data_IF_437313422302
#
_entry.id   IF_437313422302
#
_cell.length_a   1.000
_cell.length_b   1.000
_cell.length_c   1.000
_cell.angle_alpha   90.00
_cell.angle_beta   90.00
_cell.angle_gamma   90.00
#
_symmetry.space_group_name_H-M   'P 1'
#
loop_
_entity.id
_entity.type
_entity.pdbx_description
1 polymer ?
#
# COMPACT_ATOMS: atom_id res chain seq x y z
N UNK A 1 -24.06 5.94 -11.84
CA UNK A 1 -24.14 6.75 -10.39
C UNK A 1 -25.20 6.62 -10.26
N UNK A 2 -25.73 6.02 -8.97
CA UNK A 2 -27.05 5.66 -8.28
C UNK A 2 -28.09 6.65 -8.44
N UNK A 3 -29.53 6.36 -8.78
CA UNK A 3 -30.24 7.67 -8.69
C UNK A 3 -30.36 8.07 -7.06
N UNK A 4 -30.40 7.47 -5.93
CA UNK A 4 -30.51 8.14 -5.05
C UNK A 4 -29.27 8.84 -4.55
N UNK A 5 -28.26 8.65 -4.91
CA UNK A 5 -26.67 9.74 -4.67
C UNK A 5 -27.17 10.79 -5.60
N UNK A 6 -27.60 10.75 -6.78
CA UNK A 6 -27.49 11.91 -7.66
C UNK A 6 -28.61 12.87 -7.08
N UNK A 7 -29.76 12.66 -6.33
CA UNK A 7 -30.81 12.85 -5.88
C UNK A 7 -30.47 13.75 -4.03
N UNK A 8 -29.71 12.87 -3.45
CA UNK A 8 -28.88 13.48 -2.54
C UNK A 8 -27.20 14.94 -2.84
N UNK A 9 -27.25 14.21 -3.84
CA UNK A 9 -26.04 15.48 -4.18
C UNK A 9 -26.67 16.66 -4.37
N UNK A 10 -27.60 16.62 -5.93
CA UNK A 10 -28.66 17.98 -5.57
C UNK A 10 -29.65 18.41 -4.45
N UNK A 11 -30.14 17.75 -3.94
CA UNK A 11 -30.11 18.47 -2.23
C UNK A 11 -29.60 18.90 -1.75
N UNK A 12 -28.01 18.73 -1.80
CA UNK A 12 -27.02 19.10 -0.88
C UNK A 12 -26.22 20.30 -1.54
N UNK A 13 -26.11 20.29 -3.00
CA UNK A 13 -26.08 21.24 -3.99
C UNK A 13 -27.39 22.69 -3.61
N UNK A 14 -28.80 22.76 -3.11
CA UNK A 14 -29.80 23.29 -3.55
C UNK A 14 -29.54 24.22 -1.76
N UNK A 15 -29.45 23.31 -0.72
CA UNK A 15 -29.36 23.77 0.41
C UNK A 15 -27.85 24.75 0.64
N UNK A 16 -26.72 24.21 -0.10
CA UNK A 16 -25.44 25.13 -0.11
C UNK A 16 -25.56 26.67 -0.78
N UNK A 17 -26.59 26.82 -1.43
CA UNK A 17 -27.08 27.62 -2.52
C UNK A 17 -27.98 28.59 -2.32
N UNK A 18 -28.69 27.79 -0.85
CA UNK A 18 -29.60 29.10 0.12
C UNK A 18 -28.96 29.34 1.79
N UNK A 19 -27.45 28.42 1.79
CA UNK A 19 -27.69 28.60 3.54
C UNK A 19 -27.32 30.09 3.54
N UNK A 20 -27.05 30.81 4.90
CA UNK A 20 -26.37 32.26 5.01
C UNK A 20 -24.90 32.20 4.73
N UNK A 21 -23.97 33.01 4.19
CA UNK A 21 -23.07 33.06 3.90
C UNK A 21 -22.01 33.18 5.47
N UNK A 22 -21.06 32.11 5.61
CA UNK A 22 -20.04 31.57 6.34
C UNK A 22 -20.69 30.12 6.76
N UNK A 23 -21.73 29.70 6.40
CA UNK A 23 -22.59 28.53 7.20
C UNK A 23 -22.46 27.08 6.07
N UNK A 24 -21.26 27.65 4.51
CA UNK A 24 -21.66 26.23 3.66
C UNK A 24 -20.69 25.20 3.93
N UNK A 25 -19.15 25.94 5.16
CA UNK A 25 -18.12 24.98 5.30
C UNK A 25 -18.92 23.65 6.32
N UNK A 26 -19.88 24.32 6.85
CA UNK A 26 -20.58 23.30 8.08
C UNK A 26 -21.41 21.88 7.51
N UNK A 27 -22.31 23.01 6.55
CA UNK A 27 -22.86 22.25 5.96
C UNK A 27 -22.32 21.00 4.89
N UNK A 28 -21.03 21.47 4.51
CA UNK A 28 -20.23 20.29 3.56
C UNK A 28 -19.62 19.19 5.09
N UNK A 29 -19.45 19.79 5.94
CA UNK A 29 -18.80 19.00 7.09
C UNK A 29 -20.20 17.88 7.49
N UNK A 30 -21.35 18.64 7.59
CA UNK A 30 -22.38 17.31 8.28
C UNK A 30 -23.01 16.47 7.02
N UNK A 31 -22.70 16.45 5.61
CA UNK A 31 -22.41 15.88 4.51
C UNK A 31 -21.50 14.99 3.87
N UNK A 32 -20.45 15.18 4.46
CA UNK A 32 -18.90 14.42 4.50
C UNK A 32 -19.02 13.09 3.82
N UNK A 33 -19.55 12.36 4.14
CA UNK A 33 -20.04 10.86 3.14
C UNK A 33 -20.34 11.42 1.63
N UNK A 34 -21.10 12.51 0.98
CA UNK A 34 -21.35 13.10 -0.43
C UNK A 34 -20.23 13.94 -0.56
N UNK A 35 -19.22 14.34 -0.31
CA UNK A 35 -18.19 15.07 -0.35
C UNK A 35 -17.18 14.70 -1.42
N UNK A 36 -17.13 14.03 -2.31
CA UNK A 36 -16.53 13.11 -3.11
C UNK A 36 -16.23 13.88 -4.64
N UNK A 37 -15.19 13.52 -5.70
CA UNK A 37 -14.77 13.89 -6.64
C UNK A 37 -16.36 14.10 -8.02
N UNK A 38 -17.04 13.37 -7.31
CA UNK A 38 -18.51 13.10 -8.28
C UNK A 38 -19.48 14.03 -7.85
N UNK A 39 -19.15 14.70 -6.78
CA UNK A 39 -20.05 16.09 -6.38
C UNK A 39 -19.00 17.12 -6.98
N UNK A 40 -18.16 16.66 -7.23
CA UNK A 40 -17.41 18.59 -7.44
C UNK A 40 -17.63 18.59 -9.55
N UNK A 41 -18.04 17.44 -9.57
CA UNK A 41 -17.80 17.15 -11.49
C UNK A 41 -19.47 17.80 -11.33
N UNK A 42 -20.21 17.55 -10.53
CA UNK A 42 -21.87 17.83 -10.72
C UNK A 42 -21.88 19.25 -10.09
N UNK A 43 -20.92 19.97 -9.46
CA UNK A 43 -21.41 21.29 -8.97
C UNK A 43 -20.74 22.00 -10.33
N UNK A 44 -19.37 22.13 -10.78
CA UNK A 44 -18.89 22.42 -12.18
C UNK A 44 -20.01 23.00 -13.37
N UNK A 45 -20.47 21.28 -13.47
CA UNK A 45 -21.76 21.13 -14.21
C UNK A 45 -22.81 22.18 -14.12
N UNK A 46 -23.16 22.42 -12.90
CA UNK A 46 -24.57 23.26 -12.41
C UNK A 46 -23.85 24.30 -12.56
N UNK A 47 -22.29 25.01 -12.60
CA UNK A 47 -22.37 26.49 -12.37
C UNK A 47 -21.88 26.53 -13.90
N UNK A 48 -21.44 25.84 -14.94
CA UNK A 48 -21.66 25.91 -15.91
C UNK A 48 -23.05 26.20 -16.58
N UNK A 49 -23.73 25.70 -16.18
CA UNK A 49 -24.79 26.10 -17.18
C UNK A 49 -25.40 27.06 -16.32
N UNK A 50 -25.48 27.38 -14.95
CA UNK A 50 -25.51 28.81 -14.52
C UNK A 50 -25.16 30.13 -15.50
N UNK A 51 -23.88 29.84 -15.86
CA UNK A 51 -23.09 30.74 -16.54
C UNK A 51 -24.00 31.32 -17.89
N UNK A 52 -24.23 30.17 -18.55
CA UNK A 52 -24.94 29.54 -19.81
C UNK A 52 -26.98 30.57 -19.55
N UNK A 53 -26.57 30.39 -18.60
CA UNK A 53 -28.15 31.29 -18.75
C UNK A 53 -28.10 32.69 -17.93
N UNK A 54 -26.64 33.05 -18.12
CA UNK A 54 -26.63 34.73 -16.99
C UNK A 54 -26.37 34.91 -15.77
N UNK A 55 -26.56 33.37 -14.93
CA UNK A 55 -26.81 33.50 -13.75
C UNK A 55 -25.04 33.60 -13.22
N UNK A 56 -24.69 34.70 -13.23
CA UNK A 56 -22.61 34.57 -13.00
C UNK A 56 -22.50 34.72 -11.42
N UNK A 57 -23.54 34.79 -10.57
CA UNK A 57 -23.37 34.82 -8.94
C UNK A 57 -23.31 33.65 -8.02
N UNK A 58 -24.11 32.71 -8.98
CA UNK A 58 -24.35 31.85 -8.74
C UNK A 58 -23.57 30.47 -9.48
N UNK A 59 -23.11 30.95 -10.60
CA UNK A 59 -21.74 30.08 -10.75
C UNK A 59 -20.39 30.29 -10.32
N UNK A 60 -19.88 31.63 -9.87
CA UNK A 60 -18.86 32.25 -9.76
C UNK A 60 -18.66 31.30 -7.98
N UNK A 61 -20.17 31.09 -7.41
CA UNK A 61 -19.96 31.11 -6.03
C UNK A 61 -19.29 29.53 -5.76
N UNK A 62 -20.36 28.77 -6.83
CA UNK A 62 -20.13 27.28 -7.13
C UNK A 62 -19.07 26.48 -7.48
N UNK A 63 -18.17 27.45 -8.54
CA UNK A 63 -16.92 27.46 -8.58
C UNK A 63 -15.89 27.54 -8.14
N UNK A 64 -15.70 28.47 -6.69
CA UNK A 64 -15.27 29.14 -5.69
C UNK A 64 -14.78 27.69 -5.13
N UNK A 65 -16.08 27.58 -4.75
CA UNK A 65 -16.33 26.28 -3.67
C UNK A 65 -16.34 25.02 -4.29
N UNK A 66 -16.38 24.73 -5.71
CA UNK A 66 -15.06 23.77 -6.25
C UNK A 66 -14.19 23.67 -6.10
N UNK A 67 -13.12 25.01 -5.92
CA UNK A 67 -12.03 24.90 -5.85
C UNK A 67 -11.33 24.82 -4.85
N UNK A 68 -12.24 25.37 -3.90
CA UNK A 68 -11.87 25.35 -2.28
C UNK A 68 -11.89 23.81 -1.79
N UNK A 69 -12.86 22.75 -2.86
CA UNK A 69 -13.12 21.62 -2.88
C UNK A 69 -12.28 20.76 -3.15
N UNK A 70 -11.41 21.07 -4.30
CA UNK A 70 -10.50 20.38 -5.04
C UNK A 70 -9.20 21.08 -4.56
N UNK A 71 -8.71 21.85 -4.14
CA UNK A 71 -7.41 21.98 -2.78
C UNK A 71 -7.85 21.46 -1.40
N UNK A 72 -9.06 21.49 -1.18
CA UNK A 72 -9.19 20.47 0.21
C UNK A 72 -8.88 18.96 -0.37
N UNK A 73 -9.41 18.43 -1.34
CA UNK A 73 -9.06 17.58 -1.72
C UNK A 73 -7.53 17.07 -2.63
N UNK A 74 -6.82 17.64 -2.31
CA UNK A 74 -5.18 17.41 -2.77
C UNK A 74 -4.57 18.51 -3.09
N UNK A 75 -2.99 18.10 -2.84
CA UNK A 75 -1.67 18.10 -3.65
C UNK A 75 -0.54 16.91 -3.23
N UNK A 76 -0.70 15.52 -3.97
CA UNK A 76 -0.05 14.63 -4.18
C UNK A 76 1.00 14.72 -5.03
N UNK A 77 0.69 15.85 -5.74
CA UNK A 77 0.85 15.94 -7.14
C UNK A 77 2.00 15.54 -8.39
N UNK A 78 3.33 15.87 -6.90
CA UNK A 78 4.39 15.69 -8.14
C UNK A 78 4.58 14.12 -8.05
N UNK A 79 4.71 13.39 -7.87
CA UNK A 79 4.81 11.72 -7.49
C UNK A 79 3.58 11.44 -8.50
N UNK A 80 2.45 11.65 -7.87
CA UNK A 80 1.14 10.71 -8.19
C UNK A 80 0.86 11.04 -9.79
N UNK A 81 1.58 12.47 -10.31
CA UNK A 81 1.27 12.64 -11.49
C UNK A 81 1.88 11.85 -12.39
N UNK A 82 3.53 11.25 -12.48
CA UNK A 82 3.80 10.56 -13.14
C UNK A 82 3.31 9.01 -13.43
N UNK A 83 2.90 8.64 -11.61
CA UNK A 83 2.42 7.01 -11.83
C UNK A 83 1.00 7.27 -12.33
N UNK A 84 0.09 7.74 -11.95
CA UNK A 84 -1.40 8.48 -12.87
C UNK A 84 -1.04 8.53 -14.40
N UNK A 85 -0.29 9.52 -14.51
CA UNK A 85 -0.37 9.82 -16.17
C UNK A 85 0.51 8.23 -16.68
N UNK A 86 1.98 7.77 -15.97
CA UNK A 86 2.13 6.63 -16.84
C UNK A 86 0.70 5.14 -16.90
N UNK A 87 0.31 5.28 -15.74
CA UNK A 87 -0.82 4.70 -15.88
C UNK A 87 -2.41 4.97 -16.91
N UNK A 88 -2.51 6.19 -17.10
CA UNK A 88 -3.47 6.11 -18.16
C UNK A 88 -2.98 5.99 -19.73
N UNK A 89 -1.38 6.59 -19.80
CA UNK A 89 -0.71 6.51 -20.78
C UNK A 89 -0.94 4.69 -21.45
N UNK A 90 -0.56 3.87 -20.60
CA UNK A 90 -0.56 2.42 -20.25
C UNK A 90 -2.08 1.86 -21.06
N UNK A 91 -3.49 2.30 -19.95
CA UNK A 91 -4.54 2.28 -20.47
C UNK A 91 -5.25 2.81 -21.69
N UNK A 92 -4.88 3.90 -22.09
CA UNK A 92 -4.87 4.53 -23.68
C UNK A 92 -4.34 3.34 -24.91
N UNK A 93 -3.25 2.90 -24.40
CA UNK A 93 -2.79 1.84 -25.24
C UNK A 93 -3.73 0.26 -25.38
N UNK A 94 -3.84 -0.30 -24.18
CA UNK A 94 -4.53 -1.17 -24.13
C UNK A 94 -6.01 -0.83 -25.10
N UNK A 95 -6.25 0.18 -24.20
CA UNK A 95 -7.86 0.48 -25.29
C UNK A 95 -8.03 0.29 -26.65
N UNK A 96 -6.64 1.47 -27.48
CA UNK A 96 -6.33 1.35 -28.67
C UNK A 96 -6.35 -0.83 -29.01
N UNK A 97 -5.47 -1.45 -28.58
CA UNK A 97 -5.44 -2.70 -28.75
C UNK A 97 -6.81 -3.73 -28.75
N UNK A 98 -7.82 -3.27 -27.82
CA UNK A 98 -8.79 -3.72 -27.80
C UNK A 98 -10.21 -3.21 -28.71
N UNK A 99 -9.55 -2.20 -29.03
CA UNK A 99 -10.55 -1.87 -30.26
C UNK A 99 -9.67 -1.75 -32.14
N UNK A 100 -8.57 -1.85 -31.87
CA UNK A 100 -8.24 -1.96 -33.14
C UNK A 100 -8.74 -3.03 -34.48
N UNK A 101 -8.66 -3.11 -35.78
CA UNK A 101 -8.28 -4.16 -36.91
C UNK A 101 -7.43 -5.03 -36.23
N UNK A 102 -8.24 -6.59 -36.56
CA UNK A 102 -6.87 -7.32 -36.40
C UNK A 102 -5.86 -7.37 -37.51
N UNK A 103 -4.67 -7.28 -36.61
CA UNK A 103 -3.40 -7.45 -37.80
C UNK A 103 -2.79 -5.91 -37.34
N UNK A 104 -3.11 -5.01 -36.88
CA UNK A 104 -2.75 -3.22 -36.72
C UNK A 104 -2.06 -3.31 -34.96
N UNK A 105 -2.22 -4.73 -34.07
CA UNK A 105 -1.69 -4.62 -33.13
C UNK A 105 -0.02 -4.55 -32.73
N UNK A 106 0.74 -4.99 -34.46
CA UNK A 106 1.99 -4.20 -33.43
C UNK A 106 2.77 -3.52 -34.03
N UNK A 107 2.07 -2.62 -35.13
CA UNK A 107 2.16 -1.06 -35.20
C UNK A 107 1.77 -0.41 -34.10
N UNK A 108 0.92 -0.51 -33.74
CA UNK A 108 0.30 -0.12 -32.18
C UNK A 108 1.19 0.39 -31.22
N UNK A 109 1.77 -1.15 -30.94
CA UNK A 109 2.84 -1.42 -30.01
C UNK A 109 4.23 -0.77 -30.08
N UNK A 110 4.57 -1.23 -31.94
CA UNK A 110 5.94 -0.13 -32.10
C UNK A 110 5.74 1.06 -31.97
N UNK A 111 4.39 1.91 -32.13
CA UNK A 111 4.42 3.25 -31.83
C UNK A 111 4.58 3.68 -30.73
N UNK A 112 4.28 3.23 -30.16
CA UNK A 112 4.22 3.02 -28.34
C UNK A 112 5.42 2.20 -27.26
N UNK A 113 6.68 1.95 -28.41
CA UNK A 113 7.70 1.03 -27.91
C UNK A 113 8.51 1.42 -26.47
N UNK A 114 8.57 3.18 -26.39
CA UNK A 114 9.34 3.85 -25.12
C UNK A 114 8.54 3.63 -23.69
N UNK A 115 7.54 3.47 -23.77
CA UNK A 115 6.02 3.05 -22.21
C UNK A 115 6.62 1.36 -22.46
N UNK A 116 6.45 0.75 -23.33
CA UNK A 116 6.46 -0.76 -22.87
C UNK A 116 7.72 -0.84 -21.86
N UNK A 117 6.82 -1.22 -20.87
CA UNK A 117 8.03 -2.02 -19.40
C UNK A 117 7.51 -2.61 -18.39
N UNK A 118 7.81 -3.47 -17.18
CA UNK A 118 7.32 -4.19 -16.48
C UNK A 118 5.95 -3.87 -16.22
N UNK A 119 5.88 -2.35 -15.89
CA UNK A 119 4.84 -2.21 -15.37
C UNK A 119 3.17 -1.98 -16.22
N UNK A 120 3.61 -1.78 -17.68
CA UNK A 120 2.98 -2.12 -18.38
C UNK A 120 2.79 -3.47 -18.70
N UNK A 121 3.34 -4.59 -18.66
CA UNK A 121 2.87 -5.66 -19.01
C UNK A 121 2.32 -6.05 -17.57
N UNK A 122 2.58 -5.71 -16.66
CA UNK A 122 1.31 -6.00 -15.32
C UNK A 122 -0.08 -5.41 -15.40
N UNK A 123 -0.11 -4.25 -15.91
CA UNK A 123 -1.31 -3.56 -16.29
C UNK A 123 -2.36 -4.12 -17.53
N UNK A 124 -1.56 -5.01 -18.48
CA UNK A 124 -2.24 -5.51 -19.56
C UNK A 124 -2.57 -6.95 -18.45
N UNK A 125 -2.01 -7.30 -17.81
CA UNK A 125 -2.60 -9.09 -17.12
C UNK A 125 -3.79 -8.90 -16.17
N UNK A 126 -3.26 -7.75 -15.29
CA UNK A 126 -4.79 -7.46 -14.68
C UNK A 126 -5.64 -6.69 -15.41
N UNK A 127 -6.02 -6.00 -16.11
CA UNK A 127 -6.77 -5.84 -17.16
C UNK A 127 -7.33 -7.04 -18.14
N UNK A 128 -6.75 -8.25 -18.28
CA UNK A 128 -7.28 -9.43 -18.89
C UNK A 128 -7.53 -10.29 -17.61
N UNK A 129 -7.37 -10.04 -16.66
CA UNK A 129 -8.01 -11.15 -15.01
C UNK A 129 -9.31 -10.21 -14.84
N UNK A 130 -9.90 -8.85 -15.05
CA UNK A 130 -11.19 -8.39 -15.26
C UNK A 130 -11.79 -8.69 -15.97
N UNK A 131 -11.31 -9.16 -17.11
CA UNK A 131 -12.01 -9.25 -18.39
C UNK A 131 -12.89 -10.93 -18.16
N UNK A 132 -11.54 -11.78 -17.59
CA UNK A 132 -11.99 -13.25 -17.17
C UNK A 132 -13.10 -13.23 -15.93
N UNK A 133 -12.77 -12.39 -15.18
CA UNK A 133 -13.84 -12.13 -13.85
C UNK A 133 -15.34 -11.47 -14.51
N UNK A 134 -15.28 -10.53 -15.61
CA UNK A 134 -16.82 -10.50 -16.05
C UNK A 134 -17.11 -10.76 -17.10
N UNK A 135 -16.58 -12.26 -17.71
CA UNK A 135 -16.96 -13.01 -18.53
C UNK A 135 -17.03 -12.76 -20.04
N UNK A 136 -16.02 -11.42 -20.04
CA UNK A 136 -15.30 -11.61 -21.30
C UNK A 136 -14.55 -12.18 -22.02
N UNK A 137 -14.17 -13.19 -21.91
CA UNK A 137 -13.40 -14.50 -22.30
C UNK A 137 -12.25 -14.22 -23.63
N UNK A 138 -12.93 -13.55 -24.82
CA UNK A 138 -12.13 -13.43 -25.78
C UNK A 138 -10.71 -12.11 -25.53
N UNK A 139 -11.65 -11.26 -25.22
CA UNK A 139 -11.12 -9.89 -24.93
C UNK A 139 -9.52 -10.55 -23.69
N UNK A 140 -10.39 -10.66 -22.49
CA UNK A 140 -9.01 -11.63 -21.78
C UNK A 140 -7.83 -12.20 -22.62
N UNK A 141 -8.42 -13.31 -23.11
CA UNK A 141 -7.42 -13.95 -23.91
C UNK A 141 -6.63 -13.11 -24.71
N UNK A 142 -7.04 -12.26 -25.41
CA UNK A 142 -6.17 -11.80 -26.59
C UNK A 142 -5.10 -10.45 -25.62
N UNK A 143 -5.81 -9.96 -24.64
CA UNK A 143 -5.04 -9.21 -23.64
C UNK A 143 -3.28 -10.06 -23.13
N UNK A 144 -3.69 -11.55 -22.76
CA UNK A 144 -3.02 -12.31 -22.45
C UNK A 144 -2.09 -12.83 -23.54
N UNK A 145 -2.16 -13.12 -25.17
CA UNK A 145 -1.54 -13.25 -26.25
C UNK A 145 -0.69 -12.12 -26.31
N UNK A 146 -1.27 -10.95 -25.98
CA UNK A 146 0.02 -9.82 -26.38
C UNK A 146 0.79 -9.74 -24.68
N UNK A 147 0.70 -9.69 -24.02
CA UNK A 147 1.22 -9.71 -23.00
C UNK A 147 2.58 -10.90 -22.60
N UNK A 148 2.31 -12.11 -23.63
CA UNK A 148 3.04 -12.82 -23.12
C UNK A 148 4.23 -12.85 -23.95
N UNK A 149 4.46 -12.43 -25.13
CA UNK A 149 5.79 -12.17 -26.12
C UNK A 149 6.14 -11.18 -25.71
N UNK A 150 5.69 -9.89 -25.28
CA UNK A 150 6.04 -8.72 -24.62
C UNK A 150 7.06 -9.22 -22.95
N UNK A 151 6.26 -9.42 -22.81
CA UNK A 151 7.11 -10.63 -21.39
C UNK A 151 8.20 -10.87 -21.80
N UNK A 152 8.31 -11.71 -22.50
CA UNK A 152 9.92 -12.56 -23.54
C UNK A 152 10.56 -11.40 -24.16
N UNK A 153 10.20 -10.64 -24.62
CA UNK A 153 10.84 -8.99 -25.36
C UNK A 153 11.62 -8.48 -24.48
N UNK A 154 11.00 -7.96 -23.09
CA UNK A 154 10.96 -6.92 -22.02
C UNK A 154 12.17 -7.94 -21.26
N UNK A 155 12.03 -9.38 -21.07
CA UNK A 155 13.05 -10.62 -20.53
C UNK A 155 14.77 -10.61 -21.60
N UNK A 156 14.15 -10.73 -22.93
CA UNK A 156 14.97 -10.75 -24.11
C UNK A 156 16.23 -9.23 -23.63
N UNK A 157 15.18 -8.07 -23.67
CA UNK A 157 15.82 -6.75 -23.74
C UNK A 157 16.95 -6.65 -22.62
N UNK A 158 16.29 -7.33 -20.87
CA UNK A 158 16.74 -6.86 -20.31
C UNK A 158 17.51 -8.37 -19.52
N UNK A 159 18.12 -9.41 -21.08
CA UNK A 159 19.06 -9.75 -20.84
C UNK A 159 20.50 -9.38 -21.23
N UNK A 160 20.41 -8.35 -21.79
CA UNK A 160 22.03 -7.64 -22.10
C UNK A 160 22.63 -7.30 -20.86
N UNK A 161 22.87 -8.25 -20.27
CA UNK A 161 23.96 -8.56 -19.52
C UNK A 161 24.24 -7.79 -18.51
N UNK A 162 23.77 -6.23 -17.86
CA UNK A 162 23.43 -5.19 -16.90
C UNK A 162 21.82 -5.74 -15.51
N UNK A 163 21.05 -5.98 -16.05
CA UNK A 163 19.79 -6.37 -15.17
C UNK A 163 19.69 -7.82 -14.67
N UNK A 164 20.69 -8.86 -15.32
CA UNK A 164 20.85 -9.90 -15.10
C UNK A 164 22.15 -10.03 -13.68
N UNK A 165 22.68 -8.83 -14.66
CA UNK A 165 24.27 -8.62 -13.21
C UNK A 165 23.72 -7.95 -11.98
N UNK A 166 22.46 -7.39 -11.91
CA UNK A 166 21.80 -7.03 -10.97
C UNK A 166 21.03 -7.40 -10.15
N UNK A 167 20.14 -8.30 -11.02
CA UNK A 167 19.62 -8.96 -10.11
C UNK A 167 20.51 -10.34 -9.36
N UNK A 168 21.42 -11.10 -10.28
CA UNK A 168 22.33 -11.78 -9.04
C UNK A 168 23.14 -11.36 -8.05
N UNK A 169 23.29 -9.44 -8.33
CA UNK A 169 23.75 -8.95 -7.13
C UNK A 169 22.91 -9.15 -5.71
N UNK A 170 21.85 -8.86 -5.96
CA UNK A 170 20.18 -9.06 -4.76
C UNK A 170 20.26 -10.70 -4.55
N UNK A 171 20.36 -11.20 -5.57
CA UNK A 171 20.12 -12.78 -5.04
C UNK A 171 21.43 -13.22 -4.67
N UNK A 172 22.41 -13.23 -4.81
CA UNK A 172 23.71 -13.26 -4.07
C UNK A 172 23.63 -12.46 -2.23
N UNK A 173 23.31 -10.81 -2.54
CA UNK A 173 23.51 -10.75 -1.39
C UNK A 173 22.40 -11.30 -0.12
N UNK A 174 21.21 -11.52 -0.86
CA UNK A 174 19.66 -12.00 -0.05
C UNK A 174 20.57 -13.38 0.66
N UNK A 175 21.04 -14.37 -0.85
CA UNK A 175 21.79 -15.75 0.07
C UNK A 175 22.53 -15.23 1.56
N UNK A 176 23.78 -14.56 1.22
CA UNK A 176 24.74 -14.16 2.03
C UNK A 176 23.92 -13.72 3.13
N UNK A 177 22.74 -12.91 3.55
CA UNK A 177 22.01 -12.58 4.43
C UNK A 177 21.38 -13.47 5.02
N UNK A 178 20.48 -13.94 4.52
CA UNK A 178 19.92 -15.31 5.21
C UNK A 178 20.52 -16.36 5.45
N UNK A 179 21.69 -16.42 4.81
CA UNK A 179 22.84 -17.65 5.67
C UNK A 179 23.40 -17.12 6.77
N UNK A 180 23.91 -15.94 6.29
CA UNK A 180 24.46 -15.44 8.05
C UNK A 180 23.65 -15.28 8.89
N UNK A 181 22.33 -14.47 8.46
CA UNK A 181 21.30 -14.94 9.57
C UNK A 181 20.74 -16.13 10.29
N UNK A 182 20.97 -17.60 9.78
CA UNK A 182 20.46 -18.51 9.88
C UNK A 182 21.98 -19.10 10.49
N UNK A 183 23.14 -18.77 10.33
CA UNK A 183 24.33 -19.20 11.59
C UNK A 183 24.54 -18.58 11.80
N UNK A 184 24.48 -16.95 12.66
CA UNK A 184 24.61 -16.30 13.24
C UNK A 184 23.42 -16.46 14.66
N UNK A 185 22.28 -16.80 14.62
CA UNK A 185 20.98 -17.07 15.21
C UNK A 185 20.47 -16.10 15.53
N UNK A 186 20.54 -14.59 14.53
CA UNK A 186 20.42 -13.57 14.39
C UNK A 186 21.21 -12.39 14.93
N UNK A 187 22.31 -12.89 14.74
CA UNK A 187 22.97 -11.94 15.90
C UNK A 187 23.28 -10.54 15.08
N UNK A 188 23.06 -9.27 15.83
CA UNK A 188 22.87 -7.98 14.97
C UNK A 188 24.01 -7.53 14.50
N UNK A 189 25.29 -7.71 14.96
CA UNK A 189 26.51 -7.23 14.94
C UNK A 189 27.22 -7.78 13.66
N UNK A 190 26.81 -9.07 13.92
CA UNK A 190 27.50 -9.80 12.65
C UNK A 190 26.11 -9.27 11.16
N UNK A 191 25.18 -9.22 11.48
CA UNK A 191 24.17 -8.69 10.22
C UNK A 191 24.67 -7.38 9.52
N UNK A 192 24.88 -6.48 11.16
CA UNK A 192 24.76 -5.38 10.53
C UNK A 192 26.45 -4.85 9.57
N UNK A 193 26.80 -5.74 10.50
CA UNK A 193 28.57 -5.19 9.43
C UNK A 193 28.34 -5.80 7.89
N UNK A 194 27.54 -6.65 7.88
CA UNK A 194 27.22 -7.14 6.17
C UNK A 194 26.09 -5.70 5.48
N UNK A 195 25.12 -5.55 6.27
CA UNK A 195 24.58 -4.27 5.87
C UNK A 195 25.20 -2.77 5.84
N UNK A 196 26.35 -2.73 6.63
CA UNK A 196 27.25 -1.51 6.34
C UNK A 196 27.71 -1.74 5.21
N UNK A 197 28.47 -2.93 4.80
CA UNK A 197 29.38 -3.16 3.36
C UNK A 197 28.65 -3.06 2.35
N UNK A 198 26.96 -3.09 2.24
CA UNK A 198 26.22 -3.17 1.11
C UNK A 198 25.05 -2.15 1.33
N UNK A 199 25.20 -1.04 1.91
CA UNK A 199 24.55 0.05 1.85
C UNK A 199 23.32 0.48 0.52
N UNK A 200 24.08 0.21 -0.74
CA UNK A 200 23.70 0.38 -1.78
C UNK A 200 22.82 -0.56 -2.44
N UNK A 201 22.96 -2.05 -2.00
CA UNK A 201 21.35 -2.62 -1.86
C UNK A 201 20.62 -2.60 -1.32
N UNK A 202 20.42 -1.88 -0.04
CA UNK A 202 19.16 -1.72 0.79
C UNK A 202 18.14 -0.55 0.12
N UNK A 203 17.79 -1.34 -1.05
CA UNK A 203 16.63 -0.17 -1.95
C UNK A 203 16.05 -1.15 -2.11
N UNK A 204 14.28 -0.32 -2.85
CA UNK A 204 13.16 -1.35 -2.90
C UNK A 204 13.42 -2.11 -4.06
N UNK A 205 14.20 -2.51 -5.03
CA UNK A 205 14.56 -3.52 -5.63
C UNK A 205 15.41 -5.03 -5.30
N UNK A 206 15.72 -4.41 -4.10
CA UNK A 206 15.99 -5.78 -3.17
C UNK A 206 14.47 -6.31 -1.63
N UNK A 207 13.99 -5.33 -2.17
CA UNK A 207 12.60 -5.85 -0.98
C UNK A 207 11.76 -6.96 -1.99
N UNK A 208 11.64 -5.75 -3.59
CA UNK A 208 11.09 -6.76 -4.79
C UNK A 208 11.78 -8.01 -4.68
N UNK A 209 13.38 -8.29 -5.11
CA UNK A 209 13.80 -9.35 -4.95
C UNK A 209 13.60 -10.40 -3.72
N UNK A 210 13.86 -9.80 -2.53
CA UNK A 210 13.29 -11.22 -1.29
C UNK A 210 11.66 -11.37 -1.53
N UNK A 211 10.66 -10.55 -1.99
CA UNK A 211 9.28 -10.81 -2.49
C UNK A 211 9.09 -11.95 -3.90
N UNK A 212 9.91 -12.07 -4.85
CA UNK A 212 10.37 -12.66 -5.95
C UNK A 212 10.73 -13.91 -5.26
N UNK A 213 11.67 -13.90 -5.09
CA UNK A 213 12.62 -14.92 -4.48
C UNK A 213 11.67 -15.99 -3.18
N UNK A 214 10.98 -15.42 -2.42
CA UNK A 214 10.26 -16.08 -1.21
C UNK A 214 9.16 -16.79 -1.91
N UNK A 215 8.22 -15.82 -2.75
CA UNK A 215 6.97 -16.33 -3.45
C UNK A 215 7.51 -17.73 -4.71
N UNK A 216 8.97 -17.81 -4.98
CA UNK A 216 9.19 -18.89 -5.72
C UNK A 216 9.71 -20.00 -4.88
N UNK A 217 10.69 -19.72 -3.98
CA UNK A 217 11.33 -20.60 -2.85
C UNK A 217 10.32 -21.50 -2.20
N UNK A 218 9.80 -21.13 -1.73
CA UNK A 218 8.57 -21.47 -0.50
C UNK A 218 7.71 -22.40 -1.10
N UNK A 219 7.55 -21.99 -2.44
CA UNK A 219 6.82 -23.25 -2.44
C UNK A 219 7.32 -24.67 -3.48
N UNK A 220 8.41 -24.43 -3.32
CA UNK A 220 9.34 -24.94 -4.36
C UNK A 220 10.07 -26.90 -3.11
N UNK A 221 9.80 -26.07 -1.74
CA UNK A 221 10.96 -26.87 -0.84
C UNK A 221 9.81 -27.39 0.32
N UNK A 222 10.04 -27.89 0.83
CA UNK A 222 9.40 -28.65 1.77
C UNK A 222 8.17 -27.59 2.62
N UNK A 223 7.54 -28.11 3.34
CA UNK A 223 7.14 -26.77 4.42
C UNK A 223 7.64 -26.93 5.68
N UNK A 224 8.34 -27.78 6.33
CA UNK A 224 9.60 -27.65 7.48
C UNK A 224 10.36 -26.89 7.10
N UNK A 225 11.30 -26.71 5.57
CA UNK A 225 12.13 -25.44 5.59
C UNK A 225 11.79 -24.60 5.04
N UNK A 226 10.09 -24.58 4.06
CA UNK A 226 10.24 -23.40 4.00
C UNK A 226 9.80 -22.52 5.30
N UNK A 227 9.08 -23.22 6.44
CA UNK A 227 8.75 -21.98 7.85
C UNK A 227 10.13 -22.18 8.45
N UNK A 228 11.18 -22.80 8.35
CA UNK A 228 12.96 -22.50 8.75
C UNK A 228 13.29 -20.93 7.76
N UNK A 229 12.98 -20.97 6.82
CA UNK A 229 13.35 -20.16 5.91
C UNK A 229 12.83 -18.61 6.44
N UNK A 230 11.52 -18.62 6.79
CA UNK A 230 10.47 -18.20 7.07
C UNK A 230 10.80 -17.01 8.31
N UNK A 231 11.06 -17.77 9.05
CA UNK A 231 11.98 -17.62 10.12
C UNK A 231 13.23 -16.53 10.32
N UNK A 232 14.19 -17.39 9.17
CA UNK A 232 14.96 -16.36 9.15
C UNK A 232 14.94 -14.92 8.80
N UNK A 233 13.97 -15.00 7.64
CA UNK A 233 13.19 -13.84 6.83
C UNK A 233 12.71 -13.18 8.06
N UNK A 234 12.03 -13.08 8.79
CA UNK A 234 11.45 -12.66 10.15
C UNK A 234 12.29 -11.67 11.19
N UNK A 235 13.54 -12.65 11.29
CA UNK A 235 14.61 -12.08 12.36
C UNK A 235 15.75 -10.95 11.60
N UNK A 236 16.17 -11.52 10.09
CA UNK A 236 16.01 -10.29 9.16
C UNK A 236 15.38 -9.17 9.59
N UNK A 237 14.37 -9.06 8.96
CA UNK A 237 13.11 -8.20 8.85
C UNK A 237 13.15 -7.23 10.16
N UNK A 238 12.96 -8.29 11.10
CA UNK A 238 13.38 -7.22 12.49
C UNK A 238 15.07 -6.46 12.46
N UNK A 239 16.09 -7.12 12.45
CA UNK A 239 17.19 -6.20 12.36
C UNK A 239 17.20 -5.09 11.52
N UNK A 240 16.78 -5.27 9.68
CA UNK A 240 16.84 -4.69 9.34
C UNK A 240 16.01 -2.75 9.38
N UNK A 241 14.96 -3.27 10.17
CA UNK A 241 14.13 -2.14 10.72
C UNK A 241 14.91 -1.41 11.68
N UNK A 242 15.51 -2.05 12.15
CA UNK A 242 16.13 -1.39 13.99
C UNK A 242 17.43 -0.68 12.79
N UNK A 243 17.92 -1.20 11.85
CA UNK A 243 19.03 -0.71 11.16
C UNK A 243 19.68 0.80 10.82
N UNK A 244 19.97 1.57 11.42
CA UNK A 244 20.25 3.02 11.28
C UNK A 244 20.94 3.77 10.57
N UNK A 245 21.62 3.07 9.98
CA UNK A 245 22.73 3.13 8.88
C UNK A 245 22.07 3.03 7.29
N UNK A 246 22.46 3.89 6.51
CA UNK A 246 21.67 4.15 4.64
C UNK A 246 19.98 4.94 4.74
N UNK A 247 19.51 4.18 3.65
CA UNK A 247 18.54 4.73 3.81
C UNK A 247 17.27 4.01 4.94
N UNK A 248 16.93 5.16 5.78
CA UNK A 248 15.85 4.19 6.81
C UNK A 248 14.70 4.21 6.01
N UNK A 249 14.38 4.78 4.96
CA UNK A 249 12.91 4.57 4.13
C UNK A 249 12.86 3.35 3.24
N UNK A 250 13.82 2.63 3.15
CA UNK A 250 13.92 1.44 2.13
C UNK A 250 14.47 0.33 3.37
N UNK A 251 15.26 0.78 4.31
CA UNK A 251 15.08 -0.19 5.79
C UNK A 251 13.83 -0.62 5.92
N UNK A 252 12.92 0.03 6.18
CA UNK A 252 11.49 -0.13 6.48
C UNK A 252 10.58 -0.88 5.78
N UNK A 253 10.79 -0.96 4.36
CA UNK A 253 9.75 -1.67 3.63
C UNK A 253 10.64 -2.79 2.86
N UNK A 254 12.26 -3.19 3.06
CA UNK A 254 12.74 -4.12 3.07
C UNK A 254 12.09 -5.19 4.17
N UNK A 255 11.99 -4.61 5.49
CA UNK A 255 11.27 -5.14 7.22
C UNK A 255 9.88 -5.20 6.28
N UNK A 256 9.26 -4.69 6.01
CA UNK A 256 7.56 -4.93 5.73
C UNK A 256 7.28 -5.91 4.62
N UNK A 257 8.19 -5.80 3.86
CA UNK A 257 8.17 -7.19 2.84
C UNK A 257 8.27 -8.70 3.05
N UNK A 258 9.34 -8.45 3.92
CA UNK A 258 9.81 -9.57 5.04
C UNK A 258 8.61 -10.18 5.79
N UNK A 259 7.71 -9.23 6.62
CA UNK A 259 6.40 -9.94 7.31
C UNK A 259 5.55 -10.03 6.82
N UNK A 260 5.43 -9.58 4.78
CA UNK A 260 4.15 -9.91 4.93
C UNK A 260 4.33 -11.56 3.68
N UNK A 261 5.59 -11.64 3.55
CA UNK A 261 6.27 -12.68 3.13
C UNK A 261 5.81 -14.18 4.97
N UNK A 262 6.43 -13.73 5.52
CA UNK A 262 5.62 -14.58 6.91
C UNK A 262 4.42 -14.58 6.82
N UNK A 263 3.74 -13.51 6.72
CA UNK A 263 2.11 -13.60 6.84
C UNK A 263 1.92 -14.76 5.76
N UNK A 264 1.97 -14.43 4.42
CA UNK A 264 1.41 -15.86 3.39
C UNK A 264 1.84 -17.38 4.21
N UNK A 265 2.90 -17.19 4.89
CA UNK A 265 3.64 -18.51 5.17
C UNK A 265 2.72 -19.20 6.37
N UNK A 266 2.58 -18.01 7.15
CA UNK A 266 2.41 -18.43 8.31
C UNK A 266 0.58 -18.22 8.71
N UNK A 267 -0.05 -18.80 8.32
CA UNK A 267 -1.44 -19.23 8.28
C UNK A 267 -1.91 -18.78 9.52
N UNK A 268 -3.15 -17.80 9.68
CA UNK A 268 -3.71 -17.56 10.95
C UNK A 268 -4.31 -19.06 11.45
N UNK A 269 -5.21 -19.67 10.61
CA UNK A 269 -5.73 -20.93 11.21
C UNK A 269 -4.66 -22.20 11.82
N UNK A 270 -3.66 -22.08 11.51
CA UNK A 270 -2.74 -23.14 11.50
C UNK A 270 -1.51 -22.73 12.47
N UNK A 271 -1.13 -21.45 12.59
CA UNK A 271 0.08 -20.74 13.25
C UNK A 271 -0.68 -19.50 14.09
N UNK A 272 -1.85 -19.68 14.94
CA UNK A 272 -2.44 -18.51 15.19
C UNK A 272 -1.05 -16.79 15.86
N UNK A 273 -0.38 -18.10 16.68
CA UNK A 273 0.25 -17.22 17.72
C UNK A 273 1.56 -17.06 17.08
N UNK A 274 1.77 -17.77 15.74
CA UNK A 274 3.51 -16.69 15.02
C UNK A 274 2.80 -16.15 14.24
N UNK A 275 1.64 -15.92 13.60
CA UNK A 275 0.86 -14.75 12.64
C UNK A 275 0.59 -14.47 13.22
N UNK A 276 0.15 -13.96 14.92
CA UNK A 276 0.03 -12.55 15.62
C UNK A 276 1.33 -11.78 16.02
N UNK A 277 2.62 -12.61 16.09
CA UNK A 277 3.66 -12.22 15.97
C UNK A 277 4.48 -11.28 14.93
N UNK A 278 3.94 -11.63 13.63
CA UNK A 278 4.27 -11.31 12.61
C UNK A 278 3.35 -9.96 12.41
N UNK A 279 2.42 -9.84 12.76
CA UNK A 279 1.38 -8.80 12.95
C UNK A 279 1.80 -7.89 13.64
N UNK A 280 2.45 -8.09 15.05
CA UNK A 280 2.53 -7.33 15.61
C UNK A 280 3.93 -6.24 15.38
N UNK A 281 4.98 -7.39 14.70
CA UNK A 281 6.33 -6.49 14.08
C UNK A 281 5.81 -5.95 12.52
N UNK A 282 4.79 -6.02 12.21
CA UNK A 282 4.73 -5.05 11.13
C UNK A 282 3.93 -4.13 11.41
N UNK A 283 2.86 -4.37 12.41
CA UNK A 283 2.33 -2.95 12.78
C UNK A 283 3.68 -2.12 13.16
N UNK A 284 4.43 -2.51 14.16
CA UNK A 284 6.04 -1.27 14.55
C UNK A 284 6.38 -0.91 13.06
N UNK A 285 6.26 -1.91 12.10
CA UNK A 285 7.30 -0.91 10.98
C UNK A 285 6.17 0.16 10.30
N UNK A 286 4.81 -0.41 10.30
CA UNK A 286 3.69 0.59 9.56
C UNK A 286 4.21 1.99 10.50
N UNK A 287 4.04 1.71 11.84
CA UNK A 287 4.39 2.91 12.60
C UNK A 287 5.59 3.68 12.49
N UNK A 288 6.87 3.30 12.10
CA UNK A 288 8.12 3.86 11.61
C UNK A 288 8.05 4.03 10.30
N UNK A 289 7.24 3.89 9.34
CA UNK A 289 7.57 3.98 8.20
C UNK A 289 7.14 5.13 7.69
N UNK A 290 8.20 5.66 6.66
CA UNK A 290 8.57 7.03 6.45
C UNK A 290 7.92 7.61 4.69
N UNK A 291 7.52 6.37 4.05
CA UNK A 291 7.19 6.22 2.93
C UNK A 291 5.42 6.11 2.81
N UNK A 292 4.82 6.40 1.93
CA UNK A 292 3.34 6.41 2.12
C UNK A 292 2.74 7.44 2.55
N UNK A 293 1.35 7.35 3.14
CA UNK A 293 0.69 8.60 3.33
C UNK A 293 0.37 8.56 5.20
N UNK A 294 1.36 8.65 6.17
CA UNK A 294 1.29 9.08 8.00
C UNK A 294 0.19 8.00 8.87
N UNK A 295 -0.94 9.36 8.27
CA UNK A 295 -1.90 9.27 8.67
C UNK A 295 -2.57 7.36 8.39
N UNK A 296 -2.33 7.04 7.33
CA UNK A 296 -2.73 5.79 6.47
C UNK A 296 -1.58 4.94 7.45
N UNK A 297 -0.67 4.89 7.41
CA UNK A 297 0.08 3.64 8.02
C UNK A 297 0.10 3.87 9.61
N UNK A 298 -0.41 5.25 10.10
CA UNK A 298 -0.76 4.80 11.59
C UNK A 298 -1.86 3.37 11.66
N UNK A 299 -3.10 3.72 11.40
CA UNK A 299 -4.19 3.28 11.21
C UNK A 299 -3.85 1.25 10.76
N UNK A 300 -3.09 1.72 9.64
CA UNK A 300 -2.68 0.31 9.32
C UNK A 300 -2.17 -0.55 10.60
N UNK A 301 -0.72 0.10 11.07
CA UNK A 301 0.21 0.30 12.33
C UNK A 301 -1.46 -0.52 13.62
N UNK A 302 -1.99 0.81 14.02
CA UNK A 302 -3.69 0.03 14.63
C UNK A 302 -3.83 -1.17 14.70
N UNK A 303 -4.60 -1.29 13.08
CA UNK A 303 -5.37 -2.83 12.22
C UNK A 303 -4.29 -3.66 12.90
N UNK A 304 -3.14 -4.05 13.12
CA UNK A 304 -1.95 -5.08 12.79
C UNK A 304 -2.29 -5.50 14.08
N UNK A 305 -2.25 -4.39 15.37
CA UNK A 305 -2.42 -5.11 16.94
C UNK A 305 -3.22 -5.15 16.97
N UNK A 306 -4.69 -4.53 16.34
CA UNK A 306 -6.03 -5.27 16.57
C UNK A 306 -5.70 -6.80 16.72
N UNK A 307 -5.50 -6.75 15.54
CA UNK A 307 -5.89 -8.40 15.15
C UNK A 307 -5.04 -9.33 15.68
N UNK A 308 -3.89 -8.74 16.01
CA UNK A 308 -3.08 -9.51 16.93
C UNK A 308 -3.59 -9.92 18.38
N UNK A 309 -4.08 -9.10 18.92
CA UNK A 309 -4.94 -8.88 20.27
C UNK A 309 -6.53 -9.67 20.22
N UNK A 310 -6.58 -10.03 18.63
CA UNK A 310 -7.86 -11.14 18.51
C UNK A 310 -7.16 -12.32 18.83
N UNK A 311 -5.91 -12.59 19.26
CA UNK A 311 -5.55 -13.82 19.22
C UNK A 311 -4.61 -14.24 20.75
N UNK A 312 -3.74 -13.05 21.03
CA UNK A 312 -3.09 -12.86 22.38
C UNK A 312 -4.40 -12.80 23.27
N UNK A 313 -4.45 -13.62 24.08
CA UNK A 313 -5.61 -13.53 25.25
C UNK A 313 -4.87 -13.25 26.43
N UNK A 314 -5.45 -12.34 27.24
CA UNK A 314 -4.58 -11.83 28.57
C UNK A 314 -4.59 -12.94 29.30
N UNK A 315 -4.92 -13.85 29.30
CA UNK A 315 -5.20 -14.96 30.64
C UNK A 315 -4.05 -15.91 30.04
N UNK A 316 -3.90 -16.28 28.73
CA UNK A 316 -2.96 -17.37 28.00
C UNK A 316 -1.03 -16.59 27.66
N UNK A 317 -1.57 -15.79 27.26
CA UNK A 317 -0.65 -14.72 26.50
C UNK A 317 -0.15 -13.47 27.29
N UNK A 318 -0.08 -13.07 28.56
CA UNK A 318 -0.13 -11.75 29.32
C UNK A 318 1.31 -10.86 28.82
N UNK A 319 1.84 -11.50 28.61
CA UNK A 319 3.36 -10.76 27.94
C UNK A 319 2.89 -10.67 26.48
N UNK A 320 2.46 -11.11 25.69
CA UNK A 320 2.68 -10.81 24.31
C UNK A 320 1.41 -9.59 24.16
N UNK A 321 0.13 -9.77 24.82
CA UNK A 321 -0.71 -9.00 25.46
C UNK A 321 -0.25 -7.79 25.91
N UNK A 322 0.25 -7.35 26.42
CA UNK A 322 0.76 -6.38 26.97
C UNK A 322 1.59 -5.46 26.53
N UNK A 323 2.56 -5.92 25.36
CA UNK A 323 3.54 -5.48 24.64
C UNK A 323 2.52 -5.03 23.54
N UNK A 324 1.65 -6.03 23.02
CA UNK A 324 0.94 -5.51 22.17
C UNK A 324 0.19 -4.49 22.19
N UNK A 325 -0.33 -4.31 23.41
CA UNK A 325 -1.18 -2.69 23.91
C UNK A 325 -0.21 -1.70 23.79
N UNK A 326 0.89 -1.79 24.64
CA UNK A 326 2.01 -0.90 24.62
C UNK A 326 2.09 -0.24 23.16
N UNK A 327 2.53 -1.37 22.46
CA UNK A 327 2.85 -0.51 20.82
C UNK A 327 1.35 -0.02 20.12
N UNK A 328 0.07 -0.63 20.47
CA UNK A 328 -1.18 0.04 20.33
C UNK A 328 -1.59 1.54 20.91
N UNK A 329 -1.11 1.45 22.02
CA UNK A 329 -0.78 2.59 22.54
C UNK A 329 -0.25 3.92 22.11
N UNK A 330 0.84 3.27 21.89
CA UNK A 330 1.88 4.11 21.09
C UNK A 330 1.77 4.71 19.69
N UNK A 331 0.68 3.90 18.92
CA UNK A 331 0.10 4.09 17.64
C UNK A 331 -0.95 5.17 18.25
N UNK A 332 -1.53 5.12 18.86
CA UNK A 332 -2.67 5.57 19.32
C UNK A 332 -2.35 7.10 19.40
N UNK A 333 -1.41 7.59 20.11
CA UNK A 333 -0.79 8.70 20.24
C UNK A 333 -0.11 9.36 19.19
N UNK A 334 0.22 8.78 18.07
CA UNK A 334 0.64 9.49 16.28
C UNK A 334 -0.61 9.58 16.06
N UNK A 335 -1.51 8.90 16.30
CA UNK A 335 -2.95 8.66 15.12
C UNK A 335 -3.54 10.17 14.70
N UNK A 336 -3.61 10.31 13.33
CA UNK A 336 -3.58 11.77 13.06
C UNK A 336 -5.41 11.53 13.01
N UNK A 337 -6.03 10.46 12.31
CA UNK A 337 -7.34 10.54 12.56
C UNK A 337 -8.31 10.56 13.72
N UNK A 338 -9.48 11.38 13.90
CA UNK A 338 -10.15 11.28 14.93
C UNK A 338 -10.32 12.47 15.79
N UNK A 339 -10.51 12.44 16.80
CA UNK A 339 -10.31 13.84 17.72
C UNK A 339 -9.19 13.40 18.88
N UNK A 340 -8.01 14.39 18.76
CA UNK A 340 -6.42 14.11 19.20
C UNK A 340 -6.90 14.06 21.24
N UNK A 341 -7.59 14.55 21.78
CA UNK A 341 -8.50 14.26 23.38
C UNK A 341 -8.52 12.86 23.15
N UNK A 342 -9.60 11.98 22.47
CA UNK A 342 -9.75 10.54 22.59
C UNK A 342 -8.57 9.84 21.87
N UNK A 343 -8.18 10.21 21.20
CA UNK A 343 -6.82 9.26 20.94
C UNK A 343 -5.94 9.02 21.91
N UNK A 344 -5.54 10.52 22.58
CA UNK A 344 -4.88 10.29 23.91
C UNK A 344 -5.30 9.88 24.97
N UNK A 345 -6.36 10.22 25.72
CA UNK A 345 -7.21 9.18 26.60
C UNK A 345 -7.42 7.44 26.34
N UNK A 346 -7.12 7.27 24.79
CA UNK A 346 -7.39 5.62 24.33
C UNK A 346 -5.94 5.12 24.85
N UNK A 347 -4.80 5.85 23.91
CA UNK A 347 -3.35 5.49 24.34
C UNK A 347 -3.24 5.46 25.99
N UNK A 348 -3.73 6.69 26.74
CA UNK A 348 -3.20 6.06 28.60
C UNK A 348 -3.79 5.13 29.04
N UNK A 349 -4.63 4.79 28.02
CA UNK A 349 -5.52 3.79 28.58
C UNK A 349 -4.99 2.20 28.30
N UNK A 350 -4.94 2.27 27.12
CA UNK A 350 -3.61 1.18 26.97
C UNK A 350 -2.25 0.71 27.20
N UNK A 351 -1.67 1.91 27.93
CA UNK A 351 -0.90 1.66 28.74
C UNK A 351 -0.86 1.77 30.00
N UNK A 352 -2.56 1.98 30.57
CA UNK A 352 -2.28 1.59 32.05
C UNK A 352 -2.69 -0.05 31.96
N UNK A 353 -3.47 -0.13 31.20
CA UNK A 353 -3.73 -1.67 31.06
C UNK A 353 -2.72 -2.58 31.01
N UNK A 354 -1.69 -1.90 29.48
CA UNK A 354 -0.34 -2.98 29.82
C UNK A 354 0.43 -3.02 30.73
N UNK A 355 0.80 -1.95 31.52
CA UNK A 355 1.61 -1.79 33.14
C UNK A 355 0.78 -2.73 34.26
N UNK A 356 -0.51 -2.76 34.45
CA UNK A 356 -1.18 -3.80 35.44
C UNK A 356 -0.38 -5.05 35.35
N UNK A 357 -0.24 -5.70 34.52
CA UNK A 357 0.19 -7.04 33.74
C UNK A 357 0.86 -7.24 34.42
N UNK A 358 2.33 -6.15 33.92
CA UNK A 358 3.75 -6.48 34.08
C UNK A 358 4.10 -6.01 35.50
N UNK A 359 3.04 -5.31 36.81
CA UNK A 359 3.20 -5.80 37.83
C UNK A 359 2.49 -6.91 38.89
N UNK A 360 1.39 -7.57 37.95
CA UNK A 360 0.72 -8.76 38.43
C UNK A 360 1.46 -10.11 38.44
N UNK A 361 3.05 -9.97 37.26
CA UNK A 361 3.98 -11.12 37.04
C UNK A 361 4.77 -11.16 38.19
N UNK A 362 5.05 -9.51 38.73
CA UNK A 362 6.38 -9.10 39.61
C UNK A 362 6.19 -9.75 40.97
N UNK A 363 4.89 -10.26 41.55
CA UNK A 363 4.47 -10.70 43.10
C UNK A 363 4.34 -11.94 42.84
#
# INVERSE_FOLDING_TARGET
MDRNRLRAYLTLIRELLRCPNGEELALLQANLELVDTNLIELMDRVATRATQRGNFSTANFLLDLVQQLKEMLVPQQEQFDNEEKAYSVYMQVIEQLLNCPSGAETEILRSHQDIIDTRFILTLRQVAAMFTDIGEKKAAEFLQTIAVPLTQALSNANSNINTNLLASQYIDFLGDVLRLTANSNGDAQVIYQLLEGNLDKLNINFAQALDNWATSTLIAVNQEIALSIVTDIINFSNLVQDFTSGELAYNVEIAIAGYEIALRAYRRDKYPLKWAGVQNYLGKAYLKRILGDKAVNVEVSIECYRVALGIYEREHFPKEWAETLRNMATAYQHRIYGNREDNLKAASEYFRIASKISFDENE
#
